data_IF_311095304944
#
_entry.id   IF_311095304944
#
_cell.length_a   1.000
_cell.length_b   1.000
_cell.length_c   1.000
_cell.angle_alpha   90.00
_cell.angle_beta   90.00
_cell.angle_gamma   90.00
#
_symmetry.space_group_name_H-M   'P 1'
#
loop_
_entity.id
_entity.type
_entity.pdbx_description
1 polymer ?
#
# COMPACT_ATOMS: atom_id res chain seq x y z
N UNK A 1 1.35 17.04 1.24
CA UNK A 1 1.53 16.89 2.49
C UNK A 1 2.72 17.35 2.95
N UNK A 2 3.84 16.37 2.98
CA UNK A 2 5.31 17.00 2.98
C UNK A 2 5.92 17.89 1.76
N UNK A 3 5.32 17.48 0.72
CA UNK A 3 5.51 18.73 -0.56
C UNK A 3 4.85 19.68 -0.46
N UNK A 4 3.68 20.06 0.18
CA UNK A 4 2.86 21.35 0.62
C UNK A 4 3.53 22.17 1.84
N UNK A 5 4.24 21.23 2.94
CA UNK A 5 4.56 21.81 4.09
C UNK A 5 6.25 22.47 3.88
N UNK A 6 6.39 22.37 2.81
CA UNK A 6 7.92 22.34 2.18
C UNK A 6 7.78 23.61 1.95
N UNK A 7 7.05 23.63 0.65
CA UNK A 7 6.55 24.28 -0.17
C UNK A 7 6.08 25.94 0.79
N UNK A 8 5.29 25.53 1.76
CA UNK A 8 4.98 26.84 2.31
C UNK A 8 6.44 27.46 3.37
N UNK A 9 6.75 26.31 4.11
CA UNK A 9 7.82 26.91 4.85
C UNK A 9 9.13 27.58 3.92
N UNK A 10 8.97 27.45 2.80
CA UNK A 10 10.71 27.60 1.56
C UNK A 10 11.42 26.48 2.24
N UNK A 11 11.62 25.25 2.32
CA UNK A 11 12.29 24.29 2.55
C UNK A 11 12.30 23.49 1.90
N UNK A 12 14.03 22.66 1.34
CA UNK A 12 13.89 22.20 0.79
C UNK A 12 13.88 20.44 0.63
N UNK A 13 13.36 19.60 0.05
CA UNK A 13 12.99 18.43 0.72
C UNK A 13 14.15 17.38 -0.10
N UNK A 14 14.43 16.69 0.75
CA UNK A 14 15.23 15.58 -0.22
C UNK A 14 14.44 14.48 0.37
N UNK A 15 13.78 13.76 -1.06
CA UNK A 15 12.57 12.80 -1.03
C UNK A 15 13.38 11.45 -1.29
N UNK A 16 13.16 9.97 -0.88
CA UNK A 16 13.70 8.87 -1.10
C UNK A 16 12.48 8.11 -1.23
N UNK A 17 12.24 7.08 -2.14
CA UNK A 17 11.23 6.20 -2.53
C UNK A 17 11.32 4.91 -2.62
N UNK A 18 11.43 3.63 -2.30
CA UNK A 18 11.29 2.50 -2.69
C UNK A 18 10.61 1.56 -3.27
N UNK A 19 10.79 0.87 -3.88
CA UNK A 19 9.68 -0.43 -4.26
C UNK A 19 10.23 -1.76 -4.51
N UNK A 20 10.53 -2.68 -3.82
CA UNK A 20 11.33 -4.26 -3.73
C UNK A 20 12.43 -4.24 -3.97
N UNK A 21 13.10 -3.78 -4.89
CA UNK A 21 14.43 -3.68 -5.35
C UNK A 21 15.09 -2.78 -6.32
N UNK A 22 13.65 -1.38 -6.61
CA UNK A 22 14.24 -0.57 -7.03
C UNK A 22 13.75 0.74 -6.44
N UNK A 23 15.00 1.81 -6.46
CA UNK A 23 14.96 3.32 -5.34
C UNK A 23 14.58 4.05 -6.15
N UNK A 24 14.29 4.88 -5.48
CA UNK A 24 14.14 6.53 -6.17
C UNK A 24 14.83 7.68 -5.11
N UNK A 25 15.60 8.89 -5.34
CA UNK A 25 16.17 10.02 -4.91
C UNK A 25 15.67 11.02 -5.73
N UNK A 26 15.19 12.54 -5.19
CA UNK A 26 15.40 13.42 -5.67
C UNK A 26 15.72 14.51 -4.44
N UNK A 27 16.01 16.01 -5.02
CA UNK A 27 15.29 16.99 -4.07
C UNK A 27 14.58 17.86 -4.65
N UNK A 28 13.38 17.92 -4.08
CA UNK A 28 12.37 19.07 -4.45
C UNK A 28 12.71 20.47 -3.56
N UNK A 29 11.63 21.39 -4.35
CA UNK A 29 11.74 22.09 -3.25
C UNK A 29 13.03 23.32 -3.19
N UNK A 30 14.07 22.79 -3.74
CA UNK A 30 15.44 23.88 -3.63
C UNK A 30 15.50 25.20 -4.54
N UNK A 31 15.81 26.15 -3.81
CA UNK A 31 15.75 27.25 -5.05
C UNK A 31 14.63 28.00 -5.64
N UNK A 32 13.57 27.18 -5.35
CA UNK A 32 12.07 27.68 -5.93
C UNK A 32 11.78 26.25 -6.59
N UNK A 33 12.78 25.42 -6.61
CA UNK A 33 12.71 24.55 -7.89
C UNK A 33 11.39 23.86 -8.14
N UNK A 34 11.55 22.04 -9.01
CA UNK A 34 10.73 21.76 -8.76
C UNK A 34 10.16 20.90 -7.84
N UNK A 35 8.75 20.68 -7.62
CA UNK A 35 8.24 20.31 -6.59
C UNK A 35 7.40 18.18 -6.86
N UNK A 36 6.60 17.81 -5.45
CA UNK A 36 6.41 16.40 -5.74
C UNK A 36 5.53 16.73 -6.57
N UNK A 37 4.89 17.28 -6.79
CA UNK A 37 3.34 17.95 -7.33
C UNK A 37 3.83 18.00 -8.81
N UNK A 38 4.93 18.60 -9.02
CA UNK A 38 5.90 18.47 -10.67
C UNK A 38 6.09 17.16 -11.26
N UNK A 39 6.07 15.97 -10.15
CA UNK A 39 6.54 15.13 -11.03
C UNK A 39 5.40 13.60 -11.42
N UNK A 40 4.23 14.28 -9.44
CA UNK A 40 3.22 13.54 -9.21
C UNK A 40 1.92 14.10 -9.12
N UNK A 41 1.49 14.78 -10.15
CA UNK A 41 0.00 15.35 -10.04
C UNK A 41 -1.26 15.49 -9.32
N UNK A 42 -1.45 14.32 -9.79
CA UNK A 42 -2.22 12.92 -8.95
C UNK A 42 -1.63 12.15 -8.30
N UNK A 43 -2.34 12.16 -7.21
CA UNK A 43 -2.66 10.71 -6.52
C UNK A 43 -2.63 9.47 -7.07
N UNK A 44 -1.88 8.63 -6.53
CA UNK A 44 -1.94 7.52 -7.15
C UNK A 44 -3.71 6.85 -7.23
N UNK A 45 -4.03 6.02 -7.90
CA UNK A 45 -5.71 5.17 -7.76
C UNK A 45 -5.23 4.33 -6.42
N UNK A 46 -6.58 4.42 -5.96
CA UNK A 46 -6.61 3.81 -4.96
C UNK A 46 -6.23 2.05 -5.28
N UNK A 47 -5.38 1.24 -4.75
CA UNK A 47 -5.18 0.17 -4.72
C UNK A 47 -4.12 0.05 -5.95
N UNK A 48 -3.63 0.59 -6.38
CA UNK A 48 -2.53 0.59 -7.57
C UNK A 48 -1.30 0.61 -6.79
N UNK A 49 -1.09 0.52 -5.30
CA UNK A 49 0.51 0.50 -5.31
C UNK A 49 0.44 -0.27 -3.73
N UNK A 50 0.62 -1.70 -4.13
CA UNK A 50 1.17 -2.91 -3.15
C UNK A 50 1.98 -1.92 -1.89
N UNK A 51 1.48 -2.11 -0.62
CA UNK A 51 2.18 -1.21 0.26
C UNK A 51 3.66 -1.76 0.68
N UNK A 52 4.06 -1.32 1.55
CA UNK A 52 6.25 -2.10 1.29
C UNK A 52 5.75 -3.37 2.08
N UNK A 53 5.01 -3.48 3.21
CA UNK A 53 4.60 -5.03 4.00
C UNK A 53 4.13 -5.65 2.85
N UNK A 54 3.77 -5.95 1.82
CA UNK A 54 2.96 -6.46 0.90
C UNK A 54 4.71 -6.72 -0.38
N UNK A 55 4.91 -5.88 -0.93
CA UNK A 55 5.81 -6.11 -1.49
C UNK A 55 7.23 -6.66 -1.36
N UNK A 56 7.50 -6.36 -0.03
CA UNK A 56 8.47 -6.67 0.06
C UNK A 56 10.03 -5.54 -0.40
N UNK A 57 10.98 -5.62 1.03
CA UNK A 57 11.63 -4.18 0.46
C UNK A 57 12.99 -4.81 1.07
N UNK A 58 14.29 -5.13 0.04
CA UNK A 58 15.52 -5.84 0.50
C UNK A 58 16.15 -4.52 1.42
N UNK A 59 16.38 -5.31 2.54
CA UNK A 59 17.21 -3.97 4.25
C UNK A 59 18.15 -3.09 3.75
N UNK A 60 19.22 -3.48 2.91
CA UNK A 60 20.32 -3.12 2.64
C UNK A 60 19.72 -1.64 1.53
N UNK A 61 18.93 -1.45 0.77
CA UNK A 61 18.49 0.02 -0.07
C UNK A 61 18.09 0.38 0.64
N UNK A 62 17.19 0.77 2.12
CA UNK A 62 16.82 1.97 2.78
C UNK A 62 18.47 2.50 3.44
N UNK A 63 19.15 2.06 3.78
CA UNK A 63 20.25 2.03 3.54
C UNK A 63 21.36 2.78 2.74
N UNK A 64 20.76 2.07 1.67
CA UNK A 64 21.98 2.97 0.53
C UNK A 64 21.09 4.45 0.00
N UNK A 65 19.54 4.51 0.11
CA UNK A 65 19.16 5.45 -0.21
C UNK A 65 18.83 6.46 0.78
N UNK A 66 19.17 6.14 2.18
CA UNK A 66 19.11 7.26 3.22
C UNK A 66 20.64 7.96 3.06
N UNK A 67 21.88 6.71 3.03
CA UNK A 67 22.87 7.59 2.69
C UNK A 67 22.86 8.56 1.35
N UNK A 68 22.18 8.33 0.39
CA UNK A 68 22.53 8.96 -0.94
C UNK A 68 21.30 10.42 -0.14
N UNK A 69 20.26 10.10 0.81
CA UNK A 69 19.50 11.27 0.99
C UNK A 69 20.54 12.29 2.04
N UNK A 70 21.37 11.63 2.66
CA UNK A 70 21.91 12.57 3.75
C UNK A 70 23.51 13.18 2.79
N UNK A 71 23.92 12.65 1.65
CA UNK A 71 24.33 13.18 1.08
C UNK A 71 24.29 14.44 -0.06
N UNK A 72 22.86 14.44 -0.57
CA UNK A 72 22.03 15.65 -0.83
C UNK A 72 21.66 16.83 0.29
N UNK A 73 21.29 16.13 1.46
CA UNK A 73 21.60 17.39 2.77
C UNK A 73 22.65 17.72 3.01
N UNK A 74 23.84 17.59 2.82
CA UNK A 74 24.99 18.14 2.82
C UNK A 74 25.38 18.76 1.67
N UNK A 75 25.32 18.36 0.85
CA UNK A 75 25.32 19.44 -0.54
C UNK A 75 24.42 20.68 -0.57
N UNK A 76 23.40 20.27 0.02
CA UNK A 76 22.21 21.57 -0.01
C UNK A 76 23.06 22.34 0.98
N UNK A 77 23.50 22.02 2.41
CA UNK A 77 24.03 22.71 3.74
C UNK A 77 25.39 23.79 3.53
N UNK A 78 26.05 23.31 2.61
CA UNK A 78 27.45 23.36 2.53
C UNK A 78 27.55 24.21 0.81
N UNK A 79 26.66 23.82 0.17
CA UNK A 79 26.73 24.41 -1.23
C UNK A 79 27.82 23.76 -1.93
N UNK A 80 28.36 22.58 -1.62
CA UNK A 80 29.14 21.99 -2.83
C UNK A 80 28.30 21.00 -3.84
N UNK A 81 28.83 20.76 -5.19
CA UNK A 81 28.66 20.20 -6.10
C UNK A 81 27.24 20.83 -6.14
N UNK A 82 26.31 20.03 -7.33
CA UNK A 82 24.99 19.83 -7.84
C UNK A 82 23.89 19.06 -6.75
N UNK A 83 22.94 19.35 -6.28
CA UNK A 83 22.03 18.70 -5.52
C UNK A 83 21.36 18.26 -6.55
N UNK A 84 20.53 16.94 -6.28
CA UNK A 84 19.33 16.36 -7.10
C UNK A 84 18.15 17.17 -7.78
N UNK A 85 18.30 18.37 -7.59
CA UNK A 85 17.11 19.37 -8.18
C UNK A 85 16.92 19.25 -9.67
N UNK A 86 15.82 18.90 -9.70
CA UNK A 86 15.02 18.67 -11.48
C UNK A 86 15.45 17.12 -11.96
N UNK A 87 16.29 16.43 -10.68
CA UNK A 87 16.67 14.83 -11.43
C UNK A 87 16.45 14.15 -10.76
N UNK A 88 15.58 13.06 -11.09
CA UNK A 88 15.18 11.99 -10.24
C UNK A 88 15.79 10.75 -10.76
N UNK A 89 16.81 10.33 -9.45
CA UNK A 89 17.86 9.12 -9.66
C UNK A 89 16.89 7.90 -9.12
N UNK A 90 17.32 6.98 -10.26
CA UNK A 90 16.65 6.24 -10.34
C UNK A 90 17.38 4.71 -10.00
N UNK A 91 17.58 3.83 -9.38
CA UNK A 91 18.45 2.78 -8.53
C UNK A 91 17.83 1.47 -9.07
N UNK A 92 18.17 0.44 -10.01
CA UNK A 92 17.98 -1.15 -9.70
C UNK A 92 18.87 -1.53 -9.32
N UNK A 93 18.84 -2.40 -7.79
CA UNK A 93 19.55 -3.06 -7.32
C UNK A 93 19.86 -4.28 -7.63
N UNK A 94 19.04 -4.69 -8.33
CA UNK A 94 18.94 -6.28 -9.15
C UNK A 94 20.34 -6.38 -10.06
N UNK A 95 20.61 -4.98 -10.65
CA UNK A 95 21.58 -4.66 -11.91
C UNK A 95 22.63 -3.75 -11.22
N UNK A 96 22.68 -3.22 -10.14
CA UNK A 96 23.60 -2.44 -9.73
C UNK A 96 23.85 -1.12 -10.57
N UNK A 97 22.50 -0.82 -11.72
CA UNK A 97 22.18 0.43 -12.12
C UNK A 97 21.63 1.36 -11.97
N UNK A 98 22.31 2.70 -11.91
CA UNK A 98 22.01 4.30 -11.75
C UNK A 98 21.25 5.01 -13.34
N UNK A 99 20.42 5.63 -12.88
CA UNK A 99 19.82 6.54 -13.92
C UNK A 99 18.97 7.79 -13.62
N UNK A 100 19.41 8.62 -14.42
CA UNK A 100 18.82 9.26 -13.92
C UNK A 100 18.19 10.47 -15.09
N UNK A 101 16.61 10.59 -14.38
CA UNK A 101 15.93 11.22 -15.72
C UNK A 101 15.69 12.64 -15.02
N UNK A 102 15.70 13.70 -16.09
CA UNK A 102 15.36 15.31 -16.01
C UNK A 102 13.85 15.24 -15.76
N UNK A 103 13.42 16.20 -14.68
CA UNK A 103 12.08 16.82 -15.08
C UNK A 103 12.17 18.48 -14.52
N UNK A 104 10.69 19.28 -14.96
CA UNK A 104 11.21 20.80 -14.60
C UNK A 104 9.59 20.89 -13.88
N UNK A 105 9.69 22.19 -13.40
CA UNK A 105 8.55 22.26 -12.45
C UNK A 105 7.55 22.63 -13.71
N UNK A 106 6.32 22.36 -13.01
CA UNK A 106 5.12 22.71 -13.92
C UNK A 106 4.65 23.98 -14.20
N UNK A 107 4.47 24.50 -15.30
CA UNK A 107 4.04 25.78 -16.16
C UNK A 107 2.43 26.10 -15.03
N UNK A 108 1.30 24.95 -15.27
CA UNK A 108 0.49 25.21 -14.88
C UNK A 108 0.17 25.04 -12.78
N UNK A 109 1.87 24.52 -12.30
CA UNK A 109 1.55 25.00 -11.11
C UNK A 109 0.62 25.63 -10.31
N UNK A 110 -0.02 25.52 -9.17
CA UNK A 110 -0.90 26.20 -8.21
C UNK A 110 -0.04 26.17 -6.92
N UNK A 111 -0.19 28.09 -6.60
CA UNK A 111 0.85 28.35 -5.31
C UNK A 111 -0.21 27.78 -4.11
N UNK A 112 1.32 26.61 -3.34
CA UNK A 112 0.13 26.37 -1.95
C UNK A 112 0.30 27.33 -0.50
N UNK A 113 -0.85 27.77 -0.32
CA UNK A 113 -0.80 28.63 0.37
C UNK A 113 -1.53 28.34 2.32
N UNK A 114 -2.18 27.14 1.84
CA UNK A 114 -2.07 26.29 3.30
C UNK A 114 -2.46 25.20 3.33
N UNK A 115 -1.85 24.49 4.69
CA UNK A 115 -1.96 23.01 4.80
C UNK A 115 -3.74 22.57 5.21
N UNK A 116 -3.85 22.26 3.65
CA UNK A 116 -5.41 22.00 3.89
C UNK A 116 -5.73 20.18 4.58
N UNK A 117 -5.71 20.42 5.90
CA UNK A 117 -6.09 18.89 6.37
C UNK A 117 -7.45 18.11 6.00
N UNK A 118 -8.55 18.91 5.17
CA UNK A 118 -9.26 18.53 4.64
C UNK A 118 -9.02 18.16 2.92
N UNK A 119 -9.10 16.92 2.38
CA UNK A 119 -9.62 16.29 1.29
C UNK A 119 -8.13 16.14 0.49
N UNK A 120 -6.98 16.21 1.22
CA UNK A 120 -5.89 15.76 0.07
C UNK A 120 -5.44 14.17 0.33
N UNK A 121 -5.50 14.33 1.90
CA UNK A 121 -5.40 12.99 2.73
C UNK A 121 -5.84 11.78 3.05
N UNK A 122 -7.06 12.75 3.14
CA UNK A 122 -8.10 11.68 3.86
C UNK A 122 -8.86 10.98 3.26
N UNK A 123 -8.29 10.65 1.68
CA UNK A 123 -8.25 9.20 1.04
C UNK A 123 -6.93 8.38 1.47
N UNK A 124 -5.99 8.87 1.93
CA UNK A 124 -4.96 7.89 2.80
C UNK A 124 -4.92 7.77 3.84
N UNK A 125 -6.38 7.85 4.60
CA UNK A 125 -7.11 6.76 5.72
C UNK A 125 -7.11 5.48 4.43
N UNK A 126 -7.30 4.69 4.58
CA UNK A 126 -7.12 3.27 3.68
C UNK A 126 -8.81 3.58 3.53
N UNK A 127 -9.30 4.47 2.69
CA UNK A 127 -10.92 4.65 2.02
C UNK A 127 -10.80 3.92 0.38
N UNK A 128 -11.04 3.08 0.88
CA UNK A 128 -11.60 1.83 -0.42
C UNK A 128 -12.39 3.23 -1.39
N UNK A 129 -12.06 4.25 -2.45
CA UNK A 129 -12.87 4.76 -3.10
C UNK A 129 -11.99 4.69 -4.59
N UNK A 130 -12.85 4.10 -5.54
CA UNK A 130 -12.04 4.02 -6.92
C UNK A 130 -11.61 2.47 -7.40
N UNK A 131 -12.19 1.69 -5.92
CA UNK A 131 -11.52 0.14 -6.31
C UNK A 131 -13.00 0.08 -6.83
N UNK A 132 -12.99 -1.31 -7.69
CA UNK A 132 -14.75 -1.89 -7.99
C UNK A 132 -15.52 -2.11 -6.44
N UNK A 133 -16.39 -1.73 -6.52
CA UNK A 133 -17.66 -2.09 -5.11
C UNK A 133 -16.64 -3.15 -4.91
N UNK A 134 -16.69 -2.97 -3.85
CA UNK A 134 -15.58 -4.45 -3.12
C UNK A 134 -17.11 -4.57 -2.18
N UNK A 135 -17.22 -5.87 -1.71
CA UNK A 135 -18.36 -6.48 -0.70
C UNK A 135 -17.55 -6.64 0.29
N UNK A 136 -18.05 -5.99 1.68
CA UNK A 136 -16.91 -6.21 3.00
C UNK A 136 -18.40 -6.41 3.83
N UNK A 137 -17.95 -7.17 4.65
CA UNK A 137 -18.42 -7.98 5.63
C UNK A 137 -18.02 -8.03 7.11
N UNK A 138 -18.71 -7.56 8.52
CA UNK A 138 -18.15 -7.12 9.52
C UNK A 138 -18.38 -9.22 10.28
N UNK A 139 -17.07 -8.74 11.12
CA UNK A 139 -16.81 -10.25 11.78
C UNK A 139 -18.53 -10.42 12.56
N UNK A 140 -19.06 -9.74 12.95
CA UNK A 140 -20.32 -10.14 13.51
C UNK A 140 -21.20 -10.53 12.52
N UNK A 141 -21.45 -10.33 11.39
CA UNK A 141 -22.15 -10.78 10.02
C UNK A 141 -21.61 -11.75 9.40
N UNK A 142 -20.00 -12.12 9.44
CA UNK A 142 -19.68 -13.54 8.92
C UNK A 142 -20.20 -14.26 10.51
N UNK A 143 -19.91 -14.37 11.87
CA UNK A 143 -20.14 -15.03 12.38
C UNK A 143 -21.46 -15.71 12.76
N UNK A 144 -22.72 -14.65 12.19
CA UNK A 144 -24.12 -15.11 11.92
C UNK A 144 -24.37 -15.36 10.78
N UNK A 145 -23.46 -15.08 9.66
CA UNK A 145 -23.32 -16.28 8.36
C UNK A 145 -23.10 -17.60 8.40
N UNK A 146 -21.75 -18.07 9.53
CA UNK A 146 -21.48 -19.33 9.66
C UNK A 146 -22.40 -20.18 10.56
N UNK A 147 -23.66 -19.72 11.17
CA UNK A 147 -24.35 -20.15 11.97
C UNK A 147 -25.54 -20.80 10.82
N UNK A 148 -25.97 -20.18 9.76
CA UNK A 148 -26.81 -20.46 8.75
C UNK A 148 -26.51 -21.49 8.13
N UNK A 149 -27.86 -22.59 7.05
CA UNK A 149 -27.80 -23.97 6.98
C UNK A 149 -27.16 -23.91 5.56
N UNK A 150 -26.60 -22.59 5.26
CA UNK A 150 -25.26 -22.50 4.23
C UNK A 150 -24.14 -21.61 4.31
N UNK A 151 -23.13 -21.71 5.30
CA UNK A 151 -21.62 -21.47 5.61
C UNK A 151 -21.09 -20.52 4.02
N UNK A 152 -20.81 -19.80 4.65
CA UNK A 152 -19.52 -18.94 3.15
C UNK A 152 -18.51 -19.71 3.05
N UNK A 153 -17.86 -19.81 2.27
CA UNK A 153 -16.32 -20.39 1.85
C UNK A 153 -15.99 -19.33 2.44
N UNK A 154 -14.82 -19.86 3.87
CA UNK A 154 -13.92 -18.87 4.07
C UNK A 154 -12.13 -19.38 3.78
N UNK A 155 -11.77 -17.65 3.19
CA UNK A 155 -10.71 -18.05 2.71
C UNK A 155 -9.33 -17.27 3.78
N UNK A 156 -8.24 -17.85 4.02
CA UNK A 156 -7.72 -16.60 5.15
C UNK A 156 -6.06 -16.85 4.12
N UNK A 157 -6.27 -15.93 3.68
CA UNK A 157 -4.73 -15.13 2.81
C UNK A 157 -3.50 -14.58 3.64
N UNK A 158 -3.29 -15.05 4.88
CA UNK A 158 -2.11 -14.97 5.44
C UNK A 158 -1.39 -15.63 5.47
N UNK A 159 -0.19 -15.87 6.07
CA UNK A 159 1.24 -16.05 5.93
C UNK A 159 1.13 -17.43 6.34
N UNK A 160 1.43 -18.72 6.57
CA UNK A 160 1.35 -20.26 7.36
C UNK A 160 2.00 -19.86 8.60
N UNK A 161 2.92 -18.83 8.92
CA UNK A 161 3.29 -18.68 10.00
C UNK A 161 2.51 -17.88 11.10
N UNK A 162 1.76 -17.08 10.39
CA UNK A 162 0.33 -16.70 11.05
C UNK A 162 -0.91 -17.39 11.19
N UNK A 163 -0.92 -18.46 10.29
CA UNK A 163 -2.27 -19.49 10.61
C UNK A 163 -1.80 -20.57 11.46
N UNK A 164 -0.24 -20.53 12.04
CA UNK A 164 0.46 -21.43 12.88
C UNK A 164 0.10 -21.11 14.32
N UNK A 165 -0.19 -19.71 14.43
CA UNK A 165 -1.00 -19.21 15.69
C UNK A 165 -2.43 -18.68 16.09
N UNK A 166 -2.85 -18.90 15.37
CA UNK A 166 -4.23 -18.82 15.26
C UNK A 166 -4.93 -18.73 13.84
N UNK A 167 -6.54 -19.07 13.31
CA UNK A 167 -7.34 -19.14 12.17
C UNK A 167 -8.60 -19.33 12.91
N UNK A 168 -9.34 -18.66 11.74
CA UNK A 168 -10.99 -18.27 12.24
C UNK A 168 -11.17 -20.31 12.02
N UNK A 169 -12.25 -20.46 13.28
CA UNK A 169 -12.71 -21.92 13.02
C UNK A 169 -13.43 -22.04 11.79
N UNK A 170 -13.25 -23.21 11.45
CA UNK A 170 -13.95 -23.91 10.16
C UNK A 170 -13.65 -23.06 8.56
N UNK A 171 -12.20 -22.30 8.67
CA UNK A 171 -11.59 -21.83 7.53
C UNK A 171 -11.11 -23.07 6.98
N UNK A 172 -12.64 -22.89 5.41
CA UNK A 172 -12.14 -23.76 4.04
C UNK A 172 -10.60 -23.81 3.54
N UNK A 173 -9.84 -22.76 3.42
CA UNK A 173 -9.33 -22.26 2.26
C UNK A 173 -8.02 -21.63 3.08
N UNK A 174 -6.20 -22.14 2.84
CA UNK A 174 -5.65 -21.36 3.59
C UNK A 174 -4.61 -21.07 2.66
N UNK A 175 -4.29 -19.78 1.68
CA UNK A 175 -3.34 -19.58 0.85
C UNK A 175 -3.06 -18.65 0.70
N UNK A 176 -1.89 -18.00 0.77
CA UNK A 176 -0.77 -16.41 0.57
C UNK A 176 -1.60 -15.57 -0.56
N UNK A 177 -1.77 -14.40 -0.18
CA UNK A 177 -2.41 -14.23 -0.97
C UNK A 177 -2.01 -13.24 -2.60
N UNK A 178 -0.67 -13.77 -2.25
CA UNK A 178 -0.09 -13.93 -3.65
C UNK A 178 -0.03 -14.74 -4.40
N UNK A 179 -0.15 -16.14 -3.89
CA UNK A 179 -0.12 -17.50 -4.67
C UNK A 179 -1.73 -17.56 -4.93
N UNK A 180 -2.35 -16.55 -4.94
CA UNK A 180 -4.03 -16.92 -5.12
C UNK A 180 -4.46 -17.77 -6.21
N UNK A 181 -3.81 -16.85 -7.27
CA UNK A 181 -4.55 -17.05 -8.73
C UNK A 181 -3.99 -18.35 -9.17
N UNK A 182 -3.04 -19.22 -8.17
CA UNK A 182 -2.55 -20.53 -8.15
C UNK A 182 -3.27 -21.73 -7.89
N UNK A 183 -4.45 -21.16 -6.83
CA UNK A 183 -5.12 -21.92 -6.35
C UNK A 183 -6.89 -21.78 -6.87
N UNK A 184 -6.95 -20.88 -7.89
CA UNK A 184 -8.27 -20.48 -8.19
C UNK A 184 -9.25 -21.45 -8.17
N UNK A 185 -8.54 -22.80 -8.52
CA UNK A 185 -9.66 -23.89 -9.19
C UNK A 185 -10.39 -24.53 -7.16
N UNK A 186 -9.50 -24.09 -6.62
CA UNK A 186 -10.02 -24.58 -5.67
C UNK A 186 -10.79 -23.91 -4.60
N UNK A 187 -11.28 -22.56 -4.84
CA UNK A 187 -12.25 -21.52 -4.51
C UNK A 187 -13.32 -21.59 -5.05
N UNK A 188 -14.58 -21.58 -4.55
CA UNK A 188 -16.45 -22.02 -4.81
C UNK A 188 -16.63 -20.77 -6.12
N UNK A 189 -17.10 -20.88 -6.84
CA UNK A 189 -17.73 -20.11 -7.93
C UNK A 189 -19.20 -19.66 -7.89
N UNK A 190 -20.33 -20.10 -6.54
CA UNK A 190 -21.49 -20.21 -6.86
C UNK A 190 -21.93 -20.19 -5.06
N UNK A 191 -21.22 -20.25 -4.15
CA UNK A 191 -21.49 -19.23 -3.02
C UNK A 191 -20.37 -18.44 -2.38
N UNK A 192 -20.84 -17.72 -1.37
CA UNK A 192 -20.24 -16.40 -1.18
C UNK A 192 -18.93 -16.94 -0.33
N UNK A 193 -17.68 -16.08 -1.11
CA UNK A 193 -16.54 -16.71 0.10
C UNK A 193 -16.31 -15.36 0.58
N UNK A 194 -15.98 -15.32 1.78
CA UNK A 194 -15.39 -14.61 2.55
C UNK A 194 -13.78 -14.84 2.85
N UNK A 195 -13.06 -13.56 2.08
CA UNK A 195 -11.91 -13.69 2.43
C UNK A 195 -11.25 -12.74 3.91
N UNK A 196 -10.15 -13.32 4.28
CA UNK A 196 -9.66 -12.58 5.72
C UNK A 196 -8.35 -12.80 5.17
N UNK A 197 -7.63 -11.73 6.40
CA UNK A 197 -6.11 -11.68 6.34
C UNK A 197 -6.19 -11.21 7.76
N UNK A 198 -4.82 -10.70 8.17
CA UNK A 198 -4.93 -9.77 9.57
C UNK A 198 -5.60 -8.61 10.33
N UNK A 199 -5.47 -7.72 9.19
CA UNK A 199 -6.14 -6.94 9.22
C UNK A 199 -7.85 -6.43 7.92
N UNK A 200 -7.23 -7.06 7.02
CA UNK A 200 -8.53 -6.67 5.93
C UNK A 200 -7.91 -6.19 4.94
N UNK A 201 -6.37 -5.79 4.76
CA UNK A 201 -5.56 -5.14 3.77
C UNK A 201 -5.23 -6.30 2.36
N UNK A 202 -4.44 -7.31 3.02
CA UNK A 202 -4.39 -7.91 1.95
C UNK A 202 -5.05 -8.98 0.97
N UNK A 203 -6.48 -9.40 2.19
CA UNK A 203 -8.23 -9.63 2.02
C UNK A 203 -8.37 -8.78 0.71
N UNK A 204 -8.34 -7.76 0.48
CA UNK A 204 -8.80 -6.70 -0.19
C UNK A 204 -8.27 -7.01 -1.95
N UNK A 205 -6.54 -7.20 -1.91
CA UNK A 205 -5.12 -7.60 -2.76
C UNK A 205 -5.74 -8.62 -3.54
N UNK A 206 -6.62 -9.94 -2.77
CA UNK A 206 -6.23 -11.53 -3.15
C UNK A 206 -8.01 -11.19 -3.58
N UNK A 207 -8.88 -10.47 -3.33
CA UNK A 207 -10.30 -10.22 -3.93
C UNK A 207 -10.64 -9.26 -5.39
N UNK A 208 -9.28 -8.34 -5.44
CA UNK A 208 -8.93 -7.75 -6.69
C UNK A 208 -8.46 -9.09 -7.80
N UNK A 209 -7.40 -9.81 -7.43
CA UNK A 209 -6.88 -10.64 -8.40
C UNK A 209 -7.63 -11.60 -8.44
N UNK A 210 -8.68 -12.01 -7.70
CA UNK A 210 -9.96 -12.92 -7.82
C UNK A 210 -10.48 -12.18 -8.98
N UNK A 211 -11.56 -11.21 -8.34
CA UNK A 211 -12.12 -10.52 -9.65
C UNK A 211 -12.14 -10.20 -10.91
N UNK A 212 -10.49 -9.79 -11.10
CA UNK A 212 -9.93 -9.65 -12.52
C UNK A 212 -9.21 -10.82 -13.48
N UNK A 213 -9.61 -11.94 -12.65
CA UNK A 213 -9.53 -13.13 -13.17
C UNK A 213 -10.77 -13.32 -13.43
N UNK A 214 -11.97 -12.50 -13.70
CA UNK A 214 -13.24 -13.34 -13.92
C UNK A 214 -14.11 -13.73 -12.92
N UNK A 215 -13.98 -14.00 -11.16
CA UNK A 215 -14.81 -14.16 -10.34
C UNK A 215 -15.74 -12.99 -10.14
N UNK A 216 -17.41 -13.60 -10.02
CA UNK A 216 -18.21 -12.82 -9.79
C UNK A 216 -18.07 -12.31 -8.27
N UNK A 217 -17.55 -10.40 -8.35
CA UNK A 217 -17.64 -9.45 -7.57
C UNK A 217 -18.36 -9.55 -6.48
N UNK A 218 -19.82 -10.02 -6.53
CA UNK A 218 -20.89 -9.99 -5.90
C UNK A 218 -20.48 -10.97 -4.55
N UNK A 219 -19.97 -12.23 -5.19
CA UNK A 219 -19.94 -13.48 -4.20
C UNK A 219 -19.03 -13.01 -3.42
N UNK A 220 -17.63 -11.97 -3.19
CA UNK A 220 -16.44 -12.10 -2.59
C UNK A 220 -16.85 -10.81 -1.74
N UNK A 221 -16.24 -11.36 -0.50
CA UNK A 221 -16.46 -10.96 0.35
C UNK A 221 -15.22 -10.66 1.21
N UNK A 222 -14.73 -9.29 1.71
CA UNK A 222 -13.77 -8.82 2.85
C UNK A 222 -14.34 -9.10 3.79
N UNK A 223 -13.36 -9.39 4.81
CA UNK A 223 -13.85 -9.73 6.13
C UNK A 223 -12.90 -8.12 6.71
N UNK A 224 -13.93 -7.50 7.13
CA UNK A 224 -13.54 -5.47 8.12
C UNK A 224 -12.64 -6.07 8.90
N UNK A 225 -11.84 -5.45 9.15
CA UNK A 225 -10.81 -5.41 10.27
C UNK A 225 -10.24 -6.77 10.28
N UNK A 226 -10.10 -8.21 9.35
CA UNK A 226 -9.61 -9.24 9.45
C UNK A 226 -9.92 -10.08 10.90
N UNK A 227 -8.80 -10.71 10.90
CA UNK A 227 -8.59 -11.46 12.25
C UNK A 227 -8.17 -10.67 12.96
N UNK A 228 -8.28 -9.66 13.12
CA UNK A 228 -7.94 -9.00 14.59
C UNK A 228 -8.97 -8.48 15.52
N UNK A 229 -9.88 -8.21 14.25
CA UNK A 229 -11.53 -7.95 14.10
C UNK A 229 -12.24 -8.83 15.27
N UNK A 230 -12.16 -10.45 15.02
CA UNK A 230 -12.50 -11.11 14.73
C UNK A 230 -12.23 -11.68 16.46
N UNK A 231 -10.84 -11.70 16.43
CA UNK A 231 -10.28 -11.60 18.18
C UNK A 231 -10.99 -10.35 18.99
N UNK A 232 -10.85 -9.29 18.53
CA UNK A 232 -11.68 -8.95 19.22
C UNK A 232 -13.10 -8.62 19.69
N UNK A 233 -14.00 -8.83 18.78
CA UNK A 233 -15.51 -8.93 19.13
C UNK A 233 -16.25 -9.89 19.09
N UNK A 234 -15.75 -11.02 18.88
CA UNK A 234 -16.05 -12.37 18.54
C UNK A 234 -15.40 -13.86 19.79
N UNK A 235 -14.00 -13.63 19.50
CA UNK A 235 -13.10 -14.56 20.74
C UNK A 235 -11.89 -13.67 21.17
N UNK A 236 -12.63 -12.86 21.89
CA UNK A 236 -11.23 -12.58 22.54
C UNK A 236 -10.25 -13.38 23.68
N UNK A 237 -10.16 -14.87 23.48
CA UNK A 237 -9.10 -15.80 23.71
C UNK A 237 -8.05 -15.93 22.75
N UNK A 238 -8.47 -15.22 21.43
CA UNK A 238 -8.21 -15.89 20.42
C UNK A 238 -6.39 -14.82 20.21
N UNK A 239 -5.33 -15.23 19.99
CA UNK A 239 -4.57 -14.45 20.44
C UNK A 239 -4.16 -13.76 19.23
N UNK A 240 -3.42 -12.58 19.82
CA UNK A 240 -3.53 -11.09 18.93
C UNK A 240 -1.64 -10.92 18.58
N UNK A 241 -1.32 -10.56 17.32
CA UNK A 241 0.34 -10.44 16.73
C UNK A 241 0.35 -9.36 16.05
#
# INVERSE_FOLDING_TARGET
>A
LIDDACAIANIPWVHASLFRYEGQVTVFNHENGPRYRDLHPDPPPSGALLNCEEAGVIGALPGILGSIQAMEAIKILSGIGEPLSGRLMLIDTKTMEARHLTYEASTTRQEVTELNRHNDYAESRCVTDGGMPMNSMTVTELHDLMQQEKPPFLLDVRRAQEEDICSIPDTDLRVRHTDILMHIDEIPSDRVVVVYCRSGIRSMTAIHALAASGRDPELLHNLAGGILAWSAEIDPTMPRY
#
